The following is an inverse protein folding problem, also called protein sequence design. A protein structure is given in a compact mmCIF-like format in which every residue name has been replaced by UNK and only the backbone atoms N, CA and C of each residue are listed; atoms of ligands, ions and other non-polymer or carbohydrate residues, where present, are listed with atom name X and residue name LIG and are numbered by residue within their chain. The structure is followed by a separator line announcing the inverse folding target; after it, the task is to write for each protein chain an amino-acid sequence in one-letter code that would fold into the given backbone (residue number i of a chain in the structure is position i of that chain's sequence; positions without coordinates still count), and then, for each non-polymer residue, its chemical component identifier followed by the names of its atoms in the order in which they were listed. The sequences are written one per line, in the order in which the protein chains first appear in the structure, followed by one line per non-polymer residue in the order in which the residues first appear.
data_IF_389679538978
#
_entry.id   IF_389679538978
#
_cell.length_a   1.000
_cell.length_b   1.000
_cell.length_c   1.000
_cell.angle_alpha   90.00
_cell.angle_beta   90.00
_cell.angle_gamma   90.00
#
_symmetry.space_group_name_H-M   'P 1'
#
loop_
_entity.id
_entity.type
_entity.pdbx_description
1 polymer ?
#
# COMPACT_ATOMS: atom_id res chain seq x y z
N UNK A 1 11.75 -18.49 18.14
CA UNK A 1 13.26 -17.90 17.51
C UNK A 1 12.59 -17.15 15.95
N UNK A 2 12.32 -16.14 16.32
CA UNK A 2 11.71 -15.43 14.99
C UNK A 2 12.73 -15.30 14.16
N UNK A 3 12.85 -15.93 12.62
CA UNK A 3 13.94 -15.79 11.70
C UNK A 3 14.26 -14.65 11.60
N UNK A 4 14.41 -13.60 11.98
CA UNK A 4 14.80 -12.49 11.51
C UNK A 4 16.34 -12.28 10.14
N UNK A 5 17.25 -13.59 10.86
CA UNK A 5 18.41 -13.88 10.33
C UNK A 5 18.62 -14.55 8.97
N UNK A 6 17.57 -14.96 8.46
CA UNK A 6 17.74 -15.59 7.14
C UNK A 6 16.90 -14.60 5.63
N UNK A 7 17.33 -12.91 6.12
CA UNK A 7 16.67 -12.79 4.57
C UNK A 7 15.33 -13.15 3.86
N UNK A 8 14.64 -14.71 4.55
CA UNK A 8 13.36 -14.83 3.84
C UNK A 8 12.20 -14.25 4.56
N UNK A 9 11.55 -13.78 5.43
CA UNK A 9 10.45 -12.54 5.78
C UNK A 9 10.78 -11.21 5.03
N UNK A 10 11.71 -10.86 4.81
CA UNK A 10 11.77 -9.20 4.13
C UNK A 10 11.61 -8.96 2.62
N UNK A 11 11.50 -10.01 1.81
CA UNK A 11 11.28 -9.61 0.36
C UNK A 11 10.23 -8.86 0.03
N UNK A 12 8.91 -9.29 0.33
CA UNK A 12 7.67 -8.85 -0.23
C UNK A 12 7.42 -7.73 0.60
N UNK A 13 8.00 -7.53 1.82
CA UNK A 13 7.43 -6.12 2.63
C UNK A 13 7.97 -5.17 2.21
N UNK A 14 9.05 -5.10 1.71
CA UNK A 14 10.22 -3.81 1.12
C UNK A 14 9.43 -3.02 -0.07
N UNK A 15 8.52 -3.33 -0.45
CA UNK A 15 7.82 -2.59 -1.56
C UNK A 15 6.60 -1.43 -1.24
N UNK A 16 6.36 -1.57 -0.02
CA UNK A 16 5.12 -0.48 0.54
C UNK A 16 5.10 0.18 1.72
N UNK A 17 4.93 -1.18 2.46
CA UNK A 17 4.71 -1.10 3.89
C UNK A 17 5.70 -1.24 5.24
N UNK A 18 7.10 -1.45 4.57
CA UNK A 18 7.91 -1.38 5.60
C UNK A 18 8.82 -0.48 5.02
N UNK A 19 9.05 0.61 4.07
CA UNK A 19 9.40 1.40 4.07
C UNK A 19 9.36 2.55 5.08
N UNK A 20 8.59 2.34 6.19
CA UNK A 20 8.14 3.60 7.21
C UNK A 20 9.16 3.37 8.13
N UNK A 21 9.75 2.61 8.43
CA UNK A 21 11.03 2.36 9.00
C UNK A 21 11.86 3.45 9.07
N UNK A 22 12.51 4.32 9.34
CA UNK A 22 13.44 5.80 8.61
C UNK A 22 14.96 5.38 9.28
N UNK A 23 14.86 4.39 10.06
CA UNK A 23 16.64 3.73 10.15
C UNK A 23 16.18 2.21 10.31
N UNK A 24 16.07 1.45 9.26
CA UNK A 24 15.78 -0.10 9.28
C UNK A 24 17.26 -0.25 9.60
N UNK A 25 18.52 -0.24 9.27
CA UNK A 25 19.66 -0.84 9.91
C UNK A 25 20.07 -0.74 11.29
N UNK A 26 19.89 0.12 12.13
CA UNK A 26 20.11 0.77 12.85
C UNK A 26 18.67 -0.06 14.06
N UNK A 27 17.32 -0.05 13.35
CA UNK A 27 16.57 -1.22 14.13
C UNK A 27 16.76 -2.52 14.42
N UNK A 28 17.45 -3.15 13.11
CA UNK A 28 17.71 -4.29 13.09
C UNK A 28 19.16 -4.75 13.81
N UNK A 29 20.00 -3.60 14.12
CA UNK A 29 21.19 -3.55 15.13
C UNK A 29 20.65 -3.57 16.81
N UNK A 30 19.56 -2.79 17.35
CA UNK A 30 18.83 -3.07 18.23
C UNK A 30 17.74 -3.99 18.80
N UNK A 31 17.78 -4.47 17.23
CA UNK A 31 16.83 -5.60 17.87
C UNK A 31 17.74 -6.75 18.10
N UNK A 32 19.14 -7.28 17.55
CA UNK A 32 20.18 -8.04 18.18
C UNK A 32 20.39 -7.25 19.31
N UNK A 33 20.76 -6.30 19.77
CA UNK A 33 21.34 -6.23 21.16
C UNK A 33 20.30 -6.12 22.32
N UNK A 34 18.80 -6.08 21.67
CA UNK A 34 17.97 -6.53 22.76
C UNK A 34 17.55 -7.67 23.19
N UNK A 35 17.87 -8.85 21.96
CA UNK A 35 17.84 -10.14 22.26
C UNK A 35 19.26 -10.76 22.88
N UNK A 36 20.33 -10.32 22.69
CA UNK A 36 20.95 -10.50 23.35
C UNK A 36 21.49 -9.99 24.97
N UNK A 37 20.80 -9.06 25.14
CA UNK A 37 20.59 -8.55 26.56
C UNK A 37 19.25 -9.37 27.26
N UNK A 38 18.25 -9.87 26.66
CA UNK A 38 17.62 -10.78 26.82
C UNK A 38 17.69 -11.96 27.02
N UNK A 39 18.76 -12.63 26.69
CA UNK A 39 19.51 -14.04 26.71
C UNK A 39 20.33 -14.10 28.23
N UNK A 40 21.10 -13.16 27.83
CA UNK A 40 21.80 -12.97 29.06
C UNK A 40 21.25 -12.87 30.74
N UNK A 41 20.05 -12.18 30.52
CA UNK A 41 19.23 -12.24 31.80
C UNK A 41 18.25 -13.14 31.84
N UNK A 42 18.02 -13.94 31.06
CA UNK A 42 17.14 -15.27 31.35
C UNK A 42 18.05 -16.50 31.90
N UNK A 43 19.75 -16.09 31.89
CA UNK A 43 20.41 -16.93 33.11
C UNK A 43 20.59 -16.46 34.83
N UNK A 44 20.20 -15.34 34.55
CA UNK A 44 20.50 -14.92 36.05
C UNK A 44 18.80 -14.53 36.60
N UNK A 45 18.44 -15.72 37.20
CA UNK A 45 17.26 -15.38 38.67
C UNK A 45 16.34 -13.99 38.67
N UNK A 46 17.19 -13.21 38.89
CA UNK A 46 16.18 -12.14 39.20
C UNK A 46 16.91 -10.56 38.76
N UNK A 47 17.73 -10.74 37.27
CA UNK A 47 18.36 -10.11 36.88
C UNK A 47 16.79 -9.21 35.81
N UNK A 48 16.53 -7.95 36.25
CA UNK A 48 15.12 -7.20 35.50
C UNK A 48 15.71 -6.60 33.95
N UNK A 49 15.39 -6.76 32.85
CA UNK A 49 15.52 -5.76 31.93
C UNK A 49 15.29 -4.19 32.37
N UNK A 50 16.76 -3.65 31.98
CA UNK A 50 16.61 -1.82 32.15
C UNK A 50 15.12 -1.85 31.31
N UNK A 51 14.56 -0.29 31.87
CA UNK A 51 13.65 0.35 31.27
C UNK A 51 13.57 0.25 29.82
N UNK A 52 13.35 -0.43 29.11
CA UNK A 52 13.31 -0.71 27.40
C UNK A 52 12.31 -0.06 27.42
N UNK A 53 12.62 0.86 26.28
CA UNK A 53 12.19 2.17 25.60
C UNK A 53 10.43 1.87 25.14
N UNK A 54 9.66 2.00 25.74
CA UNK A 54 8.48 1.77 25.45
C UNK A 54 7.61 1.83 23.91
N UNK A 55 8.21 3.33 23.52
CA UNK A 55 8.32 2.96 21.81
C UNK A 55 8.82 2.43 21.09
N UNK A 56 9.73 2.32 21.21
CA UNK A 56 10.85 1.30 20.56
C UNK A 56 10.10 -0.63 20.59
N UNK A 57 9.61 -0.79 22.08
CA UNK A 57 8.83 -2.05 21.78
C UNK A 57 7.61 -1.71 21.25
N UNK A 58 6.94 -0.72 21.16
CA UNK A 58 5.59 -0.35 20.23
C UNK A 58 5.81 -0.79 18.93
N UNK A 59 6.92 0.18 18.29
CA UNK A 59 7.67 -0.66 17.07
C UNK A 59 7.63 -1.75 16.71
N UNK A 60 8.94 -2.35 17.74
CA UNK A 60 9.29 -4.22 17.33
C UNK A 60 7.80 -4.54 17.15
N UNK A 61 6.69 -4.82 18.01
CA UNK A 61 5.74 -5.31 18.20
C UNK A 61 4.92 -4.96 16.47
N UNK A 62 4.89 -3.91 16.37
CA UNK A 62 4.04 -3.47 15.21
C UNK A 62 4.95 -3.81 13.71
N UNK A 63 6.13 -4.29 13.68
CA UNK A 63 7.12 -4.94 12.79
C UNK A 63 7.13 -6.22 12.64
N UNK A 64 6.69 -6.38 13.97
CA UNK A 64 6.55 -8.07 14.16
C UNK A 64 5.06 -8.59 13.25
N UNK A 65 3.83 -7.91 13.73
CA UNK A 65 2.54 -8.04 13.64
C UNK A 65 2.67 -7.80 12.11
N UNK A 66 2.96 -6.81 11.19
CA UNK A 66 3.30 -6.83 9.72
C UNK A 66 3.86 -8.09 9.38
N UNK A 67 5.21 -8.47 9.66
CA UNK A 67 6.12 -9.88 9.11
C UNK A 67 5.19 -10.78 9.21
N UNK A 68 4.50 -11.21 10.46
CA UNK A 68 3.74 -12.57 10.38
C UNK A 68 2.62 -12.46 9.44
N UNK A 69 2.02 -11.33 9.24
CA UNK A 69 0.96 -10.92 7.75
C UNK A 69 1.34 -11.53 6.53
N UNK A 70 2.50 -11.29 6.43
CA UNK A 70 3.64 -12.36 5.46
C UNK A 70 4.44 -13.21 5.02
N UNK A 71 4.11 -13.87 5.97
CA UNK A 71 4.54 -15.18 6.74
C UNK A 71 4.03 -16.22 6.07
N UNK A 72 4.95 -17.39 6.36
CA UNK A 72 4.50 -18.56 5.59
C UNK A 72 3.38 -19.55 6.67
N UNK A 73 3.23 -19.44 7.74
CA UNK A 73 2.62 -19.73 8.86
C UNK A 73 1.42 -19.72 8.24
N UNK A 74 0.66 -21.12 8.51
CA UNK A 74 -1.04 -21.70 8.70
C UNK A 74 -1.79 -19.85 8.66
N UNK A 75 -3.14 -20.18 8.52
CA UNK A 75 -3.24 -18.69 8.34
C UNK A 75 -3.81 -18.33 9.88
N UNK A 76 -5.10 -19.24 10.57
CA UNK A 76 -5.39 -18.89 12.19
C UNK A 76 -4.07 -18.76 12.95
N UNK A 77 -2.64 -19.06 12.71
CA UNK A 77 -1.84 -18.61 13.59
C UNK A 77 -1.23 -17.36 12.79
N UNK A 78 -1.13 -17.00 11.69
CA UNK A 78 -1.25 -15.65 11.69
C UNK A 78 -1.73 -14.52 11.74
N UNK A 79 -3.32 -14.67 12.00
CA UNK A 79 -4.50 -14.03 12.22
C UNK A 79 -4.02 -13.82 13.48
N UNK A 80 -4.08 -14.90 14.54
CA UNK A 80 -3.76 -14.85 15.88
C UNK A 80 -2.61 -14.16 16.40
N UNK A 81 -1.45 -14.20 16.15
CA UNK A 81 -0.34 -13.69 16.46
C UNK A 81 -0.45 -12.04 15.69
N UNK A 82 -0.58 -11.99 14.60
CA UNK A 82 -0.73 -10.46 14.39
C UNK A 82 -1.55 -9.61 15.43
N UNK A 83 -2.55 -9.97 15.51
CA UNK A 83 -3.87 -9.48 16.39
C UNK A 83 -2.83 -9.16 17.83
N UNK A 84 -2.22 -10.48 18.25
CA UNK A 84 -1.48 -10.46 19.82
C UNK A 84 -0.55 -9.30 19.75
N UNK A 85 0.39 -9.21 18.22
CA UNK A 85 1.45 -7.97 18.42
C UNK A 85 1.17 -7.01 18.31
N UNK A 86 -0.49 -6.77 17.53
CA UNK A 86 -1.13 -5.00 17.33
C UNK A 86 -1.19 -4.71 18.72
N UNK A 87 -2.31 -5.73 19.32
CA UNK A 87 -2.50 -5.54 20.86
C UNK A 87 -1.22 -5.21 21.85
N UNK A 88 -0.19 -5.76 21.78
CA UNK A 88 1.02 -5.26 22.49
C UNK A 88 1.76 -4.10 22.11
N UNK A 89 1.45 -4.04 20.74
CA UNK A 89 2.04 -2.57 20.03
C UNK A 89 1.08 -1.11 20.97
N UNK A 90 -0.29 -1.45 20.58
CA UNK A 90 -1.13 -0.70 21.22
C UNK A 90 -0.91 -0.58 23.02
N UNK A 91 -0.79 -1.65 23.65
CA UNK A 91 -0.12 -1.45 24.86
C UNK A 91 1.10 -0.48 25.16
N UNK A 92 1.49 -0.76 24.46
CA UNK A 92 3.77 -0.16 24.67
C UNK A 92 3.09 1.19 24.13
N UNK A 93 2.15 1.52 23.28
CA UNK A 93 1.86 3.23 22.86
C UNK A 93 1.28 3.73 23.79
N UNK A 94 0.34 3.04 24.73
CA UNK A 94 -0.01 3.67 25.64
C UNK A 94 0.56 3.99 26.71
N UNK A 95 1.57 2.89 27.49
CA UNK A 95 2.77 3.11 28.17
C UNK A 95 3.37 4.38 27.84
N UNK A 96 3.82 4.52 26.93
CA UNK A 96 4.53 5.56 26.45
C UNK A 96 3.70 6.95 26.36
N UNK A 97 2.72 7.46 26.39
CA UNK A 97 1.66 8.68 26.45
C UNK A 97 1.69 9.38 25.08
N UNK A 98 1.92 8.14 24.08
CA UNK A 98 1.78 8.83 22.69
C UNK A 98 1.33 10.07 22.25
N UNK A 99 0.26 10.45 22.93
CA UNK A 99 -0.41 11.81 22.45
C UNK A 99 0.39 12.81 22.97
N UNK A 100 0.83 13.25 24.03
CA UNK A 100 1.73 14.09 24.87
C UNK A 100 3.22 13.90 24.68
N UNK A 101 3.70 12.77 24.44
CA UNK A 101 5.33 12.61 24.06
C UNK A 101 5.54 12.08 22.81
N UNK A 102 5.17 12.21 21.99
CA UNK A 102 4.94 11.65 20.50
C UNK A 102 6.28 12.30 20.22
N UNK A 103 6.76 10.66 19.19
CA UNK A 103 8.21 10.88 18.90
C UNK A 103 8.30 9.94 17.49
N UNK A 104 9.12 9.65 16.47
CA UNK A 104 9.23 8.83 15.60
C UNK A 104 8.69 7.55 15.80
N UNK A 105 9.43 6.67 16.74
CA UNK A 105 8.88 5.44 17.20
C UNK A 105 7.68 5.33 17.18
N UNK A 106 6.72 6.06 17.68
CA UNK A 106 5.55 6.14 17.90
C UNK A 106 4.72 6.35 16.37
N UNK A 107 5.07 7.48 15.17
CA UNK A 107 4.79 7.49 14.20
C UNK A 107 4.59 6.38 13.35
N UNK A 108 6.27 6.02 13.24
CA UNK A 108 6.27 4.53 12.41
C UNK A 108 5.31 3.65 12.78
N UNK A 109 5.30 3.24 14.37
CA UNK A 109 4.12 2.30 15.03
C UNK A 109 2.97 2.13 14.31
N UNK A 110 2.21 3.63 14.32
CA UNK A 110 1.14 3.94 14.37
C UNK A 110 0.58 3.82 12.82
N UNK A 111 1.52 4.30 11.57
CA UNK A 111 1.65 3.59 10.28
C UNK A 111 1.97 1.92 10.02
N UNK A 112 2.45 1.59 10.84
CA UNK A 112 2.14 0.08 10.58
C UNK A 112 1.28 -0.38 10.56
N UNK A 113 0.63 -0.37 12.04
CA UNK A 113 -0.87 -0.96 12.85
C UNK A 113 -1.45 -0.52 11.80
N UNK A 114 -1.63 1.05 11.32
CA UNK A 114 -2.62 1.08 10.42
C UNK A 114 -2.66 0.26 8.49
N UNK A 115 -1.22 0.02 8.60
CA UNK A 115 -1.03 -0.82 7.54
C UNK A 115 -1.72 -2.37 7.91
N UNK A 116 -1.56 -3.05 8.95
CA UNK A 116 -1.86 -4.12 9.01
C UNK A 116 -3.45 -4.15 9.19
N UNK A 117 -3.92 -2.78 9.66
CA UNK A 117 -5.46 -2.87 9.70
C UNK A 117 -6.04 -2.54 8.40
N UNK A 118 -5.81 -1.91 7.35
CA UNK A 118 -6.24 -2.22 5.57
C UNK A 118 -6.20 -3.58 5.39
N UNK A 119 -5.27 -4.09 5.53
CA UNK A 119 -5.10 -5.54 5.30
C UNK A 119 -5.32 -6.37 5.55
N UNK A 120 -6.49 -6.59 6.80
CA UNK A 120 -7.15 -7.03 7.62
C UNK A 120 -8.85 -6.55 7.18
N UNK A 121 -8.73 -5.87 5.64
CA UNK A 121 -10.08 -5.26 5.45
C UNK A 121 -10.93 -4.52 6.70
N UNK A 122 -10.16 -3.34 7.71
CA UNK A 122 -10.31 -2.80 8.54
C UNK A 122 -10.03 -1.03 8.10
N UNK A 123 -10.48 -1.28 7.05
CA UNK A 123 -10.73 0.55 6.07
C UNK A 123 -11.06 1.34 6.78
N UNK A 124 -12.02 1.45 7.70
CA UNK A 124 -12.57 2.40 8.65
C UNK A 124 -12.10 2.55 9.84
N UNK A 125 -11.00 1.63 10.92
CA UNK A 125 -10.54 1.91 11.56
C UNK A 125 -8.95 2.29 11.02
N UNK A 126 -8.34 1.67 9.88
CA UNK A 126 -7.02 2.13 9.25
C UNK A 126 -7.02 3.71 9.33
N UNK A 127 -8.20 4.15 8.36
CA UNK A 127 -8.57 5.69 8.03
C UNK A 127 -8.48 6.75 9.60
N UNK A 128 -9.13 6.10 10.37
CA UNK A 128 -9.49 6.76 11.60
C UNK A 128 -8.15 7.54 12.44
N UNK A 129 -7.40 5.55 12.46
CA UNK A 129 -6.18 5.99 12.71
C UNK A 129 -4.77 6.57 12.15
N UNK A 130 -4.54 6.18 10.65
CA UNK A 130 -3.95 6.89 9.85
C UNK A 130 -4.52 9.07 10.11
N UNK A 131 -5.85 9.36 10.46
CA UNK A 131 -5.83 11.02 10.70
C UNK A 131 -5.02 10.83 12.06
N UNK A 132 -5.18 10.36 12.97
CA UNK A 132 -4.44 10.62 14.24
C UNK A 132 -3.28 10.61 13.82
N UNK A 133 -2.61 9.94 13.31
CA UNK A 133 -0.89 9.50 12.96
C UNK A 133 -0.47 10.83 12.14
N UNK A 134 -1.33 11.39 11.14
CA UNK A 134 -0.87 12.56 10.27
C UNK A 134 -0.91 13.71 11.49
N UNK A 135 -1.95 13.71 12.58
CA UNK A 135 -1.97 15.05 13.50
C UNK A 135 -0.70 14.61 14.50
N UNK A 136 -0.28 13.71 14.71
CA UNK A 136 0.69 13.34 15.99
C UNK A 136 1.74 13.57 14.97
N UNK A 137 2.16 13.57 13.49
CA UNK A 137 3.51 13.36 12.87
C UNK A 137 3.42 15.21 12.82
N UNK A 138 2.71 15.90 12.47
CA UNK A 138 2.22 17.54 12.28
C UNK A 138 2.94 17.82 13.68
N UNK A 139 2.32 17.16 14.74
CA UNK A 139 2.61 17.96 16.20
C UNK A 139 4.62 18.21 16.50
N UNK A 140 4.96 16.74 15.57
CA UNK A 140 6.43 17.34 16.14
C UNK A 140 7.31 17.59 14.59
N UNK A 141 7.02 18.44 13.73
CA UNK A 141 7.21 19.28 12.92
C UNK A 141 7.48 18.22 11.57
N UNK A 142 6.81 17.15 11.37
CA UNK A 142 7.39 16.04 10.13
C UNK A 142 7.37 16.73 8.89
N UNK A 143 5.68 17.73 9.17
CA UNK A 143 5.26 18.17 7.62
C UNK A 143 6.00 19.25 7.51
N UNK A 144 7.11 20.02 8.12
CA UNK A 144 7.90 21.37 7.85
C UNK A 144 9.02 20.86 6.92
N UNK A 145 9.25 21.97 6.53
CA UNK A 145 10.54 21.37 5.45
C UNK A 145 12.03 22.46 6.37
N UNK A 146 11.47 23.54 6.82
CA UNK A 146 12.31 24.30 7.54
C UNK A 146 13.10 24.03 9.05
N UNK A 147 11.91 23.25 9.56
CA UNK A 147 12.31 21.76 11.05
C UNK A 147 13.63 21.77 10.73
N UNK A 148 13.75 20.97 9.99
CA UNK A 148 15.23 20.19 9.07
C UNK A 148 16.05 20.89 9.38
N UNK A 149 16.18 22.46 9.19
CA UNK A 149 17.42 22.87 9.21
C UNK A 149 18.06 23.34 10.53
N UNK A 150 16.95 23.40 10.79
CA UNK A 150 16.92 24.19 13.04
C UNK A 150 17.06 23.27 13.19
N UNK A 151 16.92 22.05 13.61
CA UNK A 151 17.07 20.42 13.96
C UNK A 151 18.48 20.09 13.57
N UNK A 152 20.01 20.32 14.38
CA UNK A 152 21.50 19.83 14.34
C UNK A 152 21.74 18.30 14.26
N UNK A 153 20.48 17.94 13.41
CA UNK A 153 20.90 16.00 12.75
C UNK A 153 21.69 16.36 11.53
N UNK A 154 21.81 15.19 11.16
CA UNK A 154 22.78 14.83 10.31
C UNK A 154 21.89 14.75 9.16
N UNK A 155 22.72 14.93 7.71
CA UNK A 155 21.68 15.07 6.89
C UNK A 155 20.94 13.84 6.59
N UNK A 156 21.05 13.09 6.69
CA UNK A 156 20.75 11.31 6.48
C UNK A 156 19.63 11.31 7.63
N UNK A 157 19.51 12.10 8.87
CA UNK A 157 18.11 12.15 9.80
C UNK A 157 17.39 12.45 9.36
N UNK A 158 17.47 14.17 8.11
CA UNK A 158 16.08 14.75 7.84
C UNK A 158 15.95 13.93 6.62
N UNK A 159 16.55 13.51 5.55
CA UNK A 159 16.44 12.94 4.70
C UNK A 159 15.15 11.88 5.13
N UNK A 160 15.54 10.82 6.21
CA UNK A 160 14.57 9.55 6.14
C UNK A 160 12.86 10.28 7.17
N UNK A 161 13.23 11.69 8.28
CA UNK A 161 12.17 12.01 8.72
C UNK A 161 10.99 12.83 7.66
N UNK A 162 11.49 13.44 6.41
CA UNK A 162 11.02 13.90 5.23
C UNK A 162 10.44 12.77 4.36
N UNK A 163 11.12 11.43 4.15
CA UNK A 163 10.50 10.22 3.93
C UNK A 163 9.48 9.47 4.74
N UNK A 164 10.03 9.15 5.87
CA UNK A 164 8.73 8.92 6.68
C UNK A 164 7.31 9.65 6.68
N UNK A 165 7.44 10.76 6.68
CA UNK A 165 6.41 12.02 6.36
C UNK A 165 5.44 11.56 4.75
N UNK A 166 6.15 11.67 3.56
CA UNK A 166 5.77 11.14 2.48
C UNK A 166 5.15 9.92 2.61
N UNK A 167 5.37 8.66 2.78
CA UNK A 167 5.22 7.38 3.21
C UNK A 167 3.89 7.77 4.16
N UNK A 168 3.59 8.79 4.78
CA UNK A 168 2.21 8.52 5.56
C UNK A 168 1.27 9.29 4.38
N UNK A 169 1.83 10.54 4.19
CA UNK A 169 1.00 11.01 2.62
C UNK A 169 0.60 9.97 1.89
N UNK A 170 1.27 9.58 1.45
CA UNK A 170 0.81 8.20 0.52
C UNK A 170 -0.23 7.27 1.26
N UNK A 171 -0.06 6.60 2.08
CA UNK A 171 -1.21 5.81 3.21
C UNK A 171 -2.24 6.48 2.88
N UNK A 172 -2.27 7.90 3.13
CA UNK A 172 -3.36 8.66 3.23
C UNK A 172 -4.55 8.63 1.89
N UNK A 173 -2.82 9.47 1.33
CA UNK A 173 -3.84 9.75 -0.13
C UNK A 173 -4.21 8.29 -0.92
N UNK A 174 -4.13 7.01 -0.69
CA UNK A 174 -4.10 6.10 -1.03
C UNK A 174 -5.84 5.62 -0.41
N UNK A 175 -6.05 5.55 0.67
CA UNK A 175 -7.03 5.58 1.46
C UNK A 175 -8.20 6.58 0.83
N UNK A 176 -8.15 7.51 1.38
CA UNK A 176 -8.44 8.64 0.23
C UNK A 176 -9.42 8.60 -0.97
N UNK A 177 -7.96 8.53 -1.73
CA UNK A 177 -8.03 7.95 -3.73
C UNK A 177 -9.55 6.86 -3.82
N UNK A 178 -8.63 5.80 -2.71
CA UNK A 178 -9.58 4.25 -3.10
C UNK A 178 -11.05 4.20 -2.42
N UNK A 179 -11.31 5.27 -1.65
CA UNK A 179 -12.57 4.85 -0.91
C UNK A 179 -13.76 6.07 -0.84
N UNK A 180 -13.29 7.20 -1.47
CA UNK A 180 -14.03 8.20 -2.22
C UNK A 180 -14.07 8.88 -0.97
N UNK A 181 -12.44 9.13 -0.33
CA UNK A 181 -12.77 9.75 1.35
C UNK A 181 -12.09 11.04 1.27
N UNK A 182 -12.19 11.88 2.13
CA UNK A 182 -11.42 13.37 1.67
C UNK A 182 -9.80 13.10 2.77
N UNK A 183 -8.95 13.41 1.63
CA UNK A 183 -7.18 13.39 2.37
C UNK A 183 -7.41 14.02 3.49
N UNK A 184 -6.75 13.69 4.47
CA UNK A 184 -5.90 14.46 6.16
C UNK A 184 -5.02 15.73 5.29
N UNK A 185 -4.66 15.45 4.56
CA UNK A 185 -3.68 17.03 3.77
C UNK A 185 -4.73 17.13 2.77
N UNK A 186 -4.65 18.35 2.70
CA UNK A 186 -5.06 19.25 1.72
C UNK A 186 -4.55 20.60 0.90
N UNK A 187 -3.15 20.74 1.78
CA UNK A 187 -2.15 21.64 1.24
C UNK A 187 -0.84 21.24 1.55
N UNK A 188 -0.33 20.51 0.94
CA UNK A 188 1.29 20.50 0.87
C UNK A 188 2.17 20.54 -0.21
N UNK A 189 3.15 21.83 0.58
CA UNK A 189 4.12 22.41 -0.47
C UNK A 189 5.64 21.87 -0.16
N UNK A 190 6.21 20.78 0.59
CA UNK A 190 7.03 20.05 0.88
C UNK A 190 7.74 19.75 -0.28
N UNK A 191 9.10 19.63 -0.30
CA UNK A 191 9.35 18.99 -1.82
C UNK A 191 9.88 17.15 -1.52
N UNK A 192 9.63 16.40 -2.91
CA UNK A 192 9.75 15.30 -2.69
C UNK A 192 11.29 14.71 -2.14
N UNK A 193 11.50 14.23 -1.15
CA UNK A 193 13.08 13.47 -0.33
C UNK A 193 13.48 12.89 -1.55
N UNK A 194 14.18 13.43 -2.28
CA UNK A 194 15.81 12.60 -3.06
C UNK A 194 16.63 11.87 -2.65
N UNK A 195 16.96 10.37 -2.76
CA UNK A 195 18.43 9.43 -2.14
C UNK A 195 19.61 10.14 -3.26
N UNK A 196 20.71 10.30 -2.45
CA UNK A 196 21.58 10.52 -3.55
C UNK A 196 22.17 10.05 -4.55
N UNK A 197 21.61 8.85 -4.54
CA UNK A 197 21.44 7.85 -5.69
C UNK A 197 21.17 8.55 -6.78
N UNK A 198 20.05 9.48 -6.70
CA UNK A 198 18.25 9.25 -7.89
C UNK A 198 19.30 10.74 -9.05
N UNK A 199 20.65 11.06 -9.23
CA UNK A 199 21.17 11.17 -9.98
C UNK A 199 20.53 10.87 -11.72
N UNK A 200 20.27 9.54 -12.01
CA UNK A 200 20.27 8.90 -13.08
C UNK A 200 18.68 8.85 -12.93
N UNK A 201 17.65 9.12 -12.44
CA UNK A 201 15.85 9.23 -12.26
C UNK A 201 15.52 8.79 -11.15
N UNK A 202 14.17 8.77 -11.11
CA UNK A 202 13.32 8.68 -9.87
C UNK A 202 13.72 7.20 -9.65
N UNK A 203 14.10 6.95 -8.40
CA UNK A 203 13.53 5.55 -7.49
C UNK A 203 12.35 5.41 -7.42
N UNK A 204 11.96 4.06 -7.01
CA UNK A 204 10.39 3.58 -6.37
C UNK A 204 9.86 4.32 -5.71
N UNK A 205 9.95 4.87 -4.69
CA UNK A 205 9.29 5.66 -3.37
C UNK A 205 9.26 7.11 -4.30
N UNK A 206 9.82 8.06 -5.18
CA UNK A 206 9.72 8.97 -5.33
C UNK A 206 9.01 9.18 -6.18
N UNK A 207 8.58 7.87 -7.33
CA UNK A 207 7.40 7.61 -8.42
C UNK A 207 6.40 8.16 -7.26
N UNK A 208 6.52 6.67 -6.35
CA UNK A 208 5.38 6.86 -5.52
C UNK A 208 4.62 8.12 -4.60
N UNK A 209 5.39 8.74 -4.73
CA UNK A 209 5.59 10.16 -3.85
C UNK A 209 4.72 11.09 -4.94
N UNK A 210 5.65 10.97 -6.38
CA UNK A 210 5.14 12.16 -7.02
C UNK A 210 3.44 11.76 -7.55
N UNK A 211 3.36 10.58 -7.93
CA UNK A 211 1.67 10.13 -8.20
C UNK A 211 0.87 10.75 -7.09
N UNK A 212 1.77 10.32 -5.52
CA UNK A 212 0.75 11.11 -4.19
C UNK A 212 0.11 12.35 -4.77
N UNK A 213 1.48 13.18 -5.00
CA UNK A 213 0.78 14.30 -5.47
C UNK A 213 0.16 14.83 -6.45
N UNK A 214 -0.11 14.26 -7.55
CA UNK A 214 -0.76 14.55 -8.39
C UNK A 214 -2.02 14.60 -8.09
N UNK A 215 -2.10 12.98 -7.19
CA UNK A 215 -3.87 12.76 -6.66
C UNK A 215 -3.86 13.86 -5.75
N UNK A 216 -3.27 14.70 -4.99
CA UNK A 216 -3.49 15.34 -3.94
C UNK A 216 -3.62 16.58 -4.61
N UNK A 217 -3.46 16.84 -5.64
CA UNK A 217 -3.40 18.49 -6.28
C UNK A 217 -4.90 18.17 -7.24
N UNK A 218 -5.19 17.13 -7.14
CA UNK A 218 -6.86 16.59 -8.03
C UNK A 218 -7.99 16.76 -7.18
N UNK A 219 -7.80 16.07 -5.76
CA UNK A 219 -8.95 16.03 -5.05
C UNK A 219 -9.05 17.81 -4.41
N UNK A 220 -8.06 18.34 -4.29
CA UNK A 220 -8.17 19.98 -4.17
C UNK A 220 -9.25 20.56 -4.79
N UNK A 221 -9.56 19.94 -6.16
CA UNK A 221 -9.99 20.53 -7.70
C UNK A 221 -11.19 19.96 -7.80
N UNK A 222 -11.60 19.17 -6.63
CA UNK A 222 -12.88 18.12 -6.64
C UNK A 222 -14.22 18.93 -7.44
N UNK A 223 -14.06 20.06 -6.84
CA UNK A 223 -15.57 21.29 -7.16
C UNK A 223 -15.44 21.98 -8.13
N UNK A 224 -14.48 21.52 -9.25
CA UNK A 224 -14.58 22.50 -10.54
C UNK A 224 -13.94 21.74 -11.79
N UNK A 225 -13.76 19.52 -11.64
CA UNK A 225 -13.14 19.31 -12.42
C UNK A 225 -13.95 19.26 -13.63
N UNK A 226 -13.64 19.78 -14.61
CA UNK A 226 -13.55 19.58 -16.05
C UNK A 226 -13.32 18.45 -16.61
N UNK A 227 -13.67 17.95 -18.26
CA UNK A 227 -12.99 16.50 -18.43
C UNK A 227 -11.74 16.68 -18.79
N UNK A 228 -11.41 18.40 -19.49
CA UNK A 228 -9.93 18.62 -19.57
C UNK A 228 -9.16 19.05 -18.59
N UNK A 229 -9.54 18.96 -17.13
CA UNK A 229 -8.78 19.30 -16.26
C UNK A 229 -8.42 17.37 -15.52
N UNK A 230 -8.96 16.98 -15.89
CA UNK A 230 -9.26 15.29 -15.56
C UNK A 230 -8.43 15.04 -16.37
N UNK A 231 -8.06 15.03 -17.65
CA UNK A 231 -7.00 14.73 -18.80
C UNK A 231 -5.74 15.06 -18.68
N UNK A 232 -5.87 16.17 -18.02
CA UNK A 232 -4.35 17.08 -17.72
C UNK A 232 -3.80 16.46 -16.60
N UNK A 233 -4.79 15.95 -15.47
CA UNK A 233 -4.18 14.98 -14.40
C UNK A 233 -3.66 13.93 -15.00
N UNK A 234 -4.41 13.04 -15.62
CA UNK A 234 -3.84 11.54 -16.40
C UNK A 234 -2.54 11.72 -17.01
N UNK A 235 -2.25 13.32 -18.39
CA UNK A 235 -0.94 13.59 -18.93
C UNK A 235 0.11 13.61 -17.17
N UNK A 236 0.03 14.27 -16.61
CA UNK A 236 0.82 14.23 -15.20
C UNK A 236 0.69 12.94 -14.64
N UNK A 237 0.42 12.03 -14.25
CA UNK A 237 0.61 10.88 -13.78
C UNK A 237 1.60 10.12 -14.92
N UNK A 238 1.29 10.10 -16.70
CA UNK A 238 1.99 9.63 -17.80
C UNK A 238 3.57 9.76 -17.47
N UNK A 239 3.43 11.09 -17.35
CA UNK A 239 4.75 12.06 -17.17
C UNK A 239 5.88 11.33 -16.02
N UNK A 240 5.25 11.01 -14.97
CA UNK A 240 6.30 10.14 -14.01
C UNK A 240 7.34 9.41 -14.68
N UNK A 241 6.67 8.46 -15.28
CA UNK A 241 7.50 7.49 -16.65
C UNK A 241 8.97 7.80 -16.78
N UNK A 242 8.88 9.03 -17.22
CA UNK A 242 9.82 9.98 -17.85
C UNK A 242 10.56 10.12 -16.92
N UNK A 243 10.60 10.35 -15.62
CA UNK A 243 11.42 10.34 -14.62
C UNK A 243 12.01 9.37 -14.46
N UNK A 244 11.79 8.33 -14.45
CA UNK A 244 11.58 7.25 -13.50
C UNK A 244 13.43 6.46 -14.13
N UNK A 245 14.01 5.94 -12.84
CA UNK A 245 15.14 4.88 -12.98
C UNK A 245 15.04 3.83 -13.94
N UNK A 246 15.84 3.26 -15.05
CA UNK A 246 15.52 2.64 -16.01
C UNK A 246 14.98 1.15 -15.98
N UNK A 247 15.58 0.87 -14.79
CA UNK A 247 14.99 -0.89 -14.11
C UNK A 247 13.70 -1.09 -13.69
N UNK A 248 12.97 0.57 -13.88
CA UNK A 248 11.19 0.66 -13.22
C UNK A 248 10.61 0.88 -14.61
N UNK A 249 11.44 1.06 -15.70
CA UNK A 249 10.68 0.54 -16.99
C UNK A 249 10.72 -0.47 -17.88
N UNK A 250 12.09 -0.78 -17.93
CA UNK A 250 12.23 -1.79 -18.51
C UNK A 250 12.94 -2.92 -17.99
N UNK A 251 12.27 -4.27 -18.01
CA UNK A 251 12.39 -5.59 -17.38
C UNK A 251 14.06 -5.98 -17.55
N UNK A 252 14.69 -5.71 -18.85
CA UNK A 252 15.99 -5.68 -19.00
C UNK A 252 16.74 -5.05 -18.73
N UNK A 253 16.32 -4.00 -17.66
CA UNK A 253 17.30 -3.46 -17.00
C UNK A 253 17.61 -3.62 -15.05
N UNK A 254 16.68 -4.85 -14.78
CA UNK A 254 16.27 -5.47 -13.41
C UNK A 254 17.41 -6.37 -13.46
N UNK A 255 17.85 -6.16 -12.21
CA UNK A 255 19.62 -7.15 -11.69
C UNK A 255 19.15 -8.50 -10.98
N UNK A 256 17.93 -7.23 -9.69
CA UNK A 256 17.81 -8.50 -8.84
C UNK A 256 16.12 -8.45 -8.98
N UNK A 257 15.62 -9.54 -8.34
CA UNK A 257 14.49 -9.81 -7.74
C UNK A 257 13.52 -8.55 -6.95
N UNK A 258 14.15 -7.44 -6.46
CA UNK A 258 13.75 -6.71 -6.15
C UNK A 258 13.48 -5.54 -7.46
N UNK A 259 14.40 -5.47 -7.98
CA UNK A 259 13.69 -4.60 -9.04
C UNK A 259 12.64 -4.72 -9.97
N UNK A 260 12.95 -6.20 -10.22
CA UNK A 260 11.78 -6.11 -10.98
C UNK A 260 10.39 -6.50 -10.50
N UNK A 261 10.09 -6.78 -8.97
CA UNK A 261 9.11 -6.74 -8.10
C UNK A 261 8.89 -4.73 -7.89
N UNK A 262 9.79 -4.14 -7.93
CA UNK A 262 9.42 -2.93 -7.65
C UNK A 262 8.97 -2.19 -8.88
N UNK A 263 9.57 -2.62 -10.37
CA UNK A 263 9.49 -2.36 -11.60
C UNK A 263 7.57 -2.82 -11.49
N UNK A 264 7.24 -3.81 -11.15
CA UNK A 264 5.70 -4.37 -11.62
C UNK A 264 5.01 -3.76 -10.34
N UNK A 265 5.31 -3.64 -9.54
CA UNK A 265 4.28 -2.95 -8.65
C UNK A 265 4.31 -1.09 -8.73
N UNK A 266 5.02 -0.71 -9.00
CA UNK A 266 4.94 0.77 -10.21
C UNK A 266 4.36 0.81 -11.06
N UNK A 267 3.89 -0.02 -11.84
CA UNK A 267 3.23 -0.36 -12.75
C UNK A 267 2.04 -0.73 -13.01
N UNK A 268 1.61 -1.41 -11.71
CA UNK A 268 -0.26 -1.61 -11.01
C UNK A 268 -0.59 -0.36 -10.22
N UNK A 269 0.55 0.07 -9.67
CA UNK A 269 -0.09 1.83 -9.41
C UNK A 269 -0.27 2.62 -10.02
N UNK A 270 0.87 3.19 -10.67
CA UNK A 270 0.50 4.30 -11.75
C UNK A 270 -0.78 4.02 -13.02
N UNK A 271 -0.83 2.64 -13.53
CA UNK A 271 -1.91 2.28 -13.99
C UNK A 271 -3.66 2.17 -13.57
N UNK A 272 -3.48 2.09 -12.09
CA UNK A 272 -4.39 1.87 -11.44
C UNK A 272 -5.02 3.18 -11.22
N UNK A 273 -3.96 4.27 -10.84
CA UNK A 273 -4.43 5.74 -10.92
C UNK A 273 -4.77 6.30 -12.41
N UNK A 274 -3.94 5.91 -13.69
CA UNK A 274 -4.53 6.37 -14.74
C UNK A 274 -6.16 5.90 -15.14
N UNK A 275 -6.17 4.69 -14.77
CA UNK A 275 -7.40 4.22 -15.11
C UNK A 275 -9.08 4.74 -14.19
N UNK A 276 -8.02 4.87 -12.54
CA UNK A 276 -9.21 5.42 -11.94
C UNK A 276 -9.55 6.79 -12.80
N UNK A 277 -8.60 7.80 -13.37
CA UNK A 277 -8.79 9.50 -13.24
C UNK A 277 -9.68 8.82 -15.12
N UNK A 278 -9.58 8.10 -16.09
CA UNK A 278 -10.41 7.76 -17.33
C UNK A 278 -11.76 7.67 -16.81
N UNK A 279 -11.87 6.42 -16.10
CA UNK A 279 -13.85 6.26 -15.31
C UNK A 279 -14.04 7.65 -15.20
N UNK A 280 -13.63 8.16 -14.96
CA UNK A 280 -14.42 10.08 -14.08
C UNK A 280 -14.50 10.58 -14.99
N UNK A 281 -14.27 10.35 -16.33
CA UNK A 281 -14.41 10.97 -17.50
C UNK A 281 -15.58 10.05 -18.30
N UNK A 282 -15.21 8.63 -18.05
CA UNK A 282 -15.98 7.81 -19.34
C UNK A 282 -17.14 7.76 -18.33
N UNK A 283 -17.70 7.14 -17.20
CA UNK A 283 -18.59 6.85 -16.64
C UNK A 283 -19.76 7.83 -16.42
N UNK A 284 -19.80 9.13 -16.53
CA UNK A 284 -21.04 10.48 -16.93
C UNK A 284 -21.16 10.23 -18.55
N UNK A 285 -20.21 10.09 -19.26
CA UNK A 285 -20.89 10.41 -20.39
C UNK A 285 -21.68 9.13 -21.32
N UNK A 286 -21.41 8.12 -20.35
CA UNK A 286 -22.11 6.79 -21.16
C UNK A 286 -23.83 7.32 -20.12
N UNK A 287 -23.77 8.16 -19.38
CA UNK A 287 -25.38 8.79 -18.90
C UNK A 287 -25.78 9.63 -19.59
N UNK A 288 -25.24 10.41 -20.82
CA UNK A 288 -25.86 11.44 -21.70
C UNK A 288 -24.96 12.50 -21.88
N UNK A 289 -23.83 12.62 -21.55
CA UNK A 289 -22.58 13.46 -21.15
C UNK A 289 -22.51 14.14 -22.67
N UNK A 290 -21.79 15.77 -22.65
CA UNK A 290 -21.57 16.72 -23.77
C UNK A 290 -20.08 16.08 -24.50
N UNK A 291 -19.55 15.40 -24.14
CA UNK A 291 -17.91 15.11 -25.06
C UNK A 291 -18.33 14.28 -26.29
N UNK A 292 -16.96 14.67 -27.19
CA UNK A 292 -17.59 14.01 -28.74
C UNK A 292 -17.44 12.19 -28.39
N UNK A 293 -18.73 11.56 -29.13
CA UNK A 293 -18.07 10.15 -29.07
C UNK A 293 -16.95 9.58 -29.63
N UNK A 294 -16.02 10.05 -30.42
CA UNK A 294 -15.06 9.78 -30.81
C UNK A 294 -13.79 9.91 -29.97
N UNK A 295 -13.70 11.18 -28.85
CA UNK A 295 -12.98 11.14 -28.08
C UNK A 295 -13.03 10.04 -26.62
N UNK A 296 -14.23 9.90 -26.66
CA UNK A 296 -14.73 9.03 -25.47
C UNK A 296 -14.38 7.54 -25.65
N UNK A 297 -14.58 7.14 -27.15
CA UNK A 297 -14.04 6.20 -27.76
C UNK A 297 -12.83 5.95 -27.28
N UNK A 298 -11.72 6.77 -28.12
CA UNK A 298 -9.98 6.01 -28.01
C UNK A 298 -9.88 6.37 -26.47
N UNK A 299 -10.55 6.92 -25.94
CA UNK A 299 -10.28 7.24 -24.01
C UNK A 299 -10.67 6.16 -23.09
N UNK A 300 -11.67 5.62 -23.98
CA UNK A 300 -12.06 4.17 -23.68
C UNK A 300 -10.64 3.39 -23.56
N UNK A 301 -10.52 3.06 -24.95
CA UNK A 301 -9.74 2.21 -25.66
C UNK A 301 -8.08 2.24 -24.39
N UNK A 302 -7.70 3.53 -24.10
CA UNK A 302 -6.36 3.35 -23.34
C UNK A 302 -6.90 3.15 -22.36
N UNK A 303 -7.99 3.47 -21.63
CA UNK A 303 -8.39 2.97 -20.40
C UNK A 303 -8.39 1.36 -19.76
N UNK A 304 -8.98 0.78 -21.03
CA UNK A 304 -8.87 -0.70 -20.94
C UNK A 304 -7.39 -1.20 -21.03
N UNK A 305 -6.24 -0.54 -21.71
CA UNK A 305 -5.26 -1.01 -22.69
C UNK A 305 -4.26 -0.77 -20.59
N UNK A 306 -4.22 0.25 -19.95
CA UNK A 306 -3.71 0.53 -19.02
C UNK A 306 -4.53 -0.59 -17.46
N UNK A 307 -5.89 -0.90 -17.47
CA UNK A 307 -6.05 -1.47 -17.13
C UNK A 307 -5.77 -3.30 -16.92
N UNK A 308 -5.59 -3.35 -18.21
CA UNK A 308 -4.89 -4.92 -18.30
C UNK A 308 -3.50 -4.74 -18.04
N UNK A 309 -3.06 -3.81 -17.94
CA UNK A 309 -1.21 -3.77 -17.80
C UNK A 309 -1.09 -4.01 -16.02
N UNK A 310 -1.90 -3.09 -15.63
CA UNK A 310 -2.48 -3.08 -13.74
C UNK A 310 -2.68 -4.60 -13.89
N UNK A 311 -3.52 -5.57 -14.16
CA UNK A 311 -3.70 -7.04 -13.91
C UNK A 311 -2.64 -7.88 -14.35
N UNK A 312 -1.77 -7.80 -15.44
CA UNK A 312 -1.11 -8.32 -15.57
C UNK A 312 0.49 -8.38 -15.22
N UNK A 313 0.53 -6.89 -15.04
CA UNK A 313 1.79 -6.87 -13.81
C UNK A 313 1.17 -7.33 -12.36
N UNK A 314 -0.16 -7.61 -11.76
CA UNK A 314 -0.02 -7.93 -10.70
C UNK A 314 -0.05 -9.53 -10.80
N UNK A 315 -0.12 -10.52 -11.54
CA UNK A 315 -0.61 -11.69 -11.75
C UNK A 315 0.80 -12.17 -12.39
N UNK A 316 1.96 -11.54 -12.85
CA UNK A 316 3.47 -11.43 -12.71
C UNK A 316 4.39 -11.37 -11.34
N UNK A 317 3.29 -10.42 -11.02
CA UNK A 317 4.66 -9.92 -9.33
C UNK A 317 3.71 -10.89 -8.11
N UNK A 318 2.69 -11.83 -8.47
CA UNK A 318 2.43 -13.41 -8.02
C UNK A 318 3.03 -14.43 -8.36
N UNK A 319 3.34 -14.22 -9.41
CA UNK A 319 4.67 -15.63 -10.05
C UNK A 319 5.66 -15.33 -9.67
N UNK A 320 6.26 -14.23 -8.89
CA UNK A 320 7.47 -13.73 -8.45
C UNK A 320 7.53 -14.39 -6.95
N UNK A 321 6.52 -13.47 -6.29
CA UNK A 321 5.52 -13.14 -4.69
C UNK A 321 4.58 -13.62 -4.92
N UNK A 322 4.18 -14.66 -4.10
CA UNK A 322 2.45 -15.08 -4.11
C UNK A 322 2.00 -14.67 -2.58
N UNK A 323 2.46 -14.22 -1.97
CA UNK A 323 2.47 -12.59 -0.90
C UNK A 323 1.86 -12.04 -1.43
N UNK A 324 1.68 -10.53 -2.66
CA UNK A 324 1.60 -10.28 -3.19
C UNK A 324 0.08 -9.52 -2.77
N UNK A 325 -0.62 -11.12 -2.84
CA UNK A 325 -2.16 -11.31 -2.97
C UNK A 325 -2.73 -10.40 -0.88
N UNK A 326 -1.63 -10.47 0.10
CA UNK A 326 -1.70 -10.44 1.30
C UNK A 326 -1.17 -8.92 1.42
N UNK A 327 -1.26 -7.83 0.37
CA UNK A 327 -1.09 -6.68 0.09
C UNK A 327 -2.57 -5.63 -0.16
N UNK A 328 -3.73 -5.74 0.73
CA UNK A 328 -4.63 -5.26 0.06
C UNK A 328 -4.35 -3.97 -1.04
N UNK A 329 -3.40 -3.18 -1.08
CA UNK A 329 -2.97 -2.26 -2.06
C UNK A 329 -3.41 -2.39 -3.32
N UNK A 330 -2.64 -3.80 -3.36
CA UNK A 330 -2.41 -4.26 -4.75
C UNK A 330 -3.41 -5.16 -5.39
N UNK A 331 -4.01 -5.95 -4.37
CA UNK A 331 -5.57 -6.99 -4.23
C UNK A 331 -6.50 -5.61 -4.86
N UNK A 332 -6.35 -4.47 -4.24
CA UNK A 332 -7.54 -3.48 -4.63
C UNK A 332 -7.35 -2.84 -6.07
N UNK A 333 -5.88 -2.54 -6.45
CA UNK A 333 -5.84 -1.83 -7.00
C UNK A 333 -6.01 -2.82 -8.76
N UNK A 334 -5.56 -3.84 -8.65
CA UNK A 334 -5.51 -5.23 -9.69
C UNK A 334 -7.76 -5.23 -10.24
N UNK A 335 -8.19 -5.33 -8.93
CA UNK A 335 -9.39 -5.70 -8.69
C UNK A 335 -9.81 -4.91 -9.30
N UNK A 336 -9.88 -3.45 -8.58
CA UNK A 336 -10.71 -2.29 -9.80
C UNK A 336 -10.35 -2.39 -11.58
N UNK A 337 -8.93 -2.81 -11.35
CA UNK A 337 -8.52 -2.74 -12.98
C UNK A 337 -9.57 -3.78 -13.54
N UNK A 338 -9.57 -5.00 -13.05
CA UNK A 338 -10.25 -6.22 -13.62
C UNK A 338 -11.54 -6.09 -13.28
N UNK A 339 -12.53 -5.41 -12.85
CA UNK A 339 -14.12 -4.36 -12.71
C UNK A 339 -14.14 -3.65 -14.35
N UNK A 340 -13.15 -2.95 -14.14
CA UNK A 340 -13.01 -1.65 -15.50
C UNK A 340 -12.86 -2.85 -16.56
N UNK A 341 -12.29 -3.71 -16.52
CA UNK A 341 -12.04 -4.39 -17.84
C UNK A 341 -13.32 -5.34 -18.43
N UNK A 342 -13.94 -5.81 -17.17
CA UNK A 342 -15.45 -6.48 -17.54
C UNK A 342 -16.82 -5.70 -18.01
N UNK A 343 -16.76 -4.25 -17.17
CA UNK A 343 -17.61 -3.35 -17.78
C UNK A 343 -17.33 -2.79 -18.85
N UNK A 344 -16.04 -2.45 -19.29
CA UNK A 344 -15.77 -1.31 -20.92
C UNK A 344 -15.42 -2.06 -21.65
N UNK A 345 -14.72 -3.42 -21.34
CA UNK A 345 -14.25 -4.16 -22.40
C UNK A 345 -15.31 -4.98 -23.77
N UNK A 346 -14.35 -4.42 -24.69
CA UNK A 346 -15.34 -4.91 -26.46
C UNK A 346 -14.47 -6.11 -26.79
N UNK A 347 -13.31 -6.62 -26.38
CA UNK A 347 -12.70 -7.98 -27.18
C UNK A 347 -13.08 -8.63 -25.62
N UNK A 348 -14.03 -9.72 -25.67
CA UNK A 348 -14.35 -10.43 -24.34
C UNK A 348 -13.13 -11.61 -24.52
N UNK A 349 -12.65 -12.16 -25.48
CA UNK A 349 -12.04 -13.40 -25.07
C UNK A 349 -10.73 -13.08 -24.39
N UNK A 350 -9.96 -11.87 -24.83
CA UNK A 350 -8.97 -11.84 -24.18
C UNK A 350 -9.01 -10.51 -22.41
N UNK A 351 -9.96 -10.33 -22.42
CA UNK A 351 -10.55 -9.31 -21.05
C UNK A 351 -10.55 -10.43 -20.41
N UNK A 352 -11.74 -11.31 -20.65
CA UNK A 352 -12.49 -12.58 -19.97
C UNK A 352 -11.01 -13.32 -19.16
N UNK A 353 -10.27 -13.70 -20.27
CA UNK A 353 -8.81 -14.74 -20.01
C UNK A 353 -8.51 -13.95 -18.97
N UNK A 354 -7.94 -13.06 -18.70
CA UNK A 354 -6.89 -12.24 -18.29
C UNK A 354 -7.66 -12.16 -16.38
N UNK A 355 -9.05 -11.74 -16.58
CA UNK A 355 -10.21 -11.77 -15.12
C UNK A 355 -9.91 -13.04 -14.62
N UNK A 356 -10.32 -13.93 -15.81
CA UNK A 356 -10.07 -15.42 -15.12
C UNK A 356 -9.23 -15.91 -14.13
N UNK A 357 -8.24 -15.50 -14.72
CA UNK A 357 -6.82 -15.52 -14.23
C UNK A 357 -6.61 -15.11 -13.02
N UNK A 358 -6.98 -13.68 -12.81
CA UNK A 358 -7.09 -12.99 -11.55
C UNK A 358 -7.78 -13.72 -10.67
N UNK A 359 -9.02 -14.03 -10.70
CA UNK A 359 -9.98 -14.93 -10.05
C UNK A 359 -9.74 -16.03 -9.79
N UNK A 360 -8.78 -16.56 -10.50
CA UNK A 360 -8.58 -18.32 -10.16
C UNK A 360 -6.91 -17.71 -8.66
N UNK A 361 -6.76 -16.86 -8.91
CA UNK A 361 -5.33 -16.42 -7.98
C UNK A 361 -5.85 -15.83 -6.97
N UNK A 362 -7.02 -15.47 -6.74
CA UNK A 362 -8.15 -15.11 -5.69
C UNK A 362 -8.64 -16.21 -4.97
N UNK A 363 -8.83 -16.76 -5.69
CA UNK A 363 -9.73 -18.40 -5.10
C UNK A 363 -8.84 -18.91 -4.27
N UNK A 364 -7.62 -19.12 -5.09
CA UNK A 364 -6.41 -19.98 -4.44
C UNK A 364 -6.49 -19.78 -2.66
N UNK A 365 -6.28 -18.27 -2.85
CA UNK A 365 -5.88 -17.33 -1.83
C UNK A 365 -6.78 -17.75 -1.03
N UNK A 366 -8.56 -17.17 -1.15
CA UNK A 366 -9.45 -17.55 -0.50
C UNK A 366 -9.28 -18.67 0.38
N UNK A 367 -9.58 -20.10 -0.14
CA UNK A 367 -9.83 -20.92 0.06
C UNK A 367 -8.48 -21.46 0.99
N UNK A 368 -7.23 -20.86 0.98
CA UNK A 368 -6.38 -21.33 2.08
C UNK A 368 -6.33 -20.10 3.17
N UNK A 369 -7.16 -19.30 2.91
CA UNK A 369 -7.37 -18.47 3.91
C UNK A 369 -8.96 -18.34 4.82
N UNK A 370 -8.88 -19.54 4.68
CA UNK A 370 -10.33 -19.75 5.96
C UNK A 370 -10.21 -21.13 6.54
N UNK A 371 -10.80 -20.96 7.71
CA UNK A 371 -10.66 -22.10 8.96
C UNK A 371 -11.76 -21.81 9.89
N UNK A 372 -12.10 -23.02 10.64
CA UNK A 372 -13.31 -22.76 11.35
C UNK A 372 -12.30 -22.49 12.87
N UNK A 373 -13.26 -21.52 13.26
CA UNK A 373 -12.62 -21.62 14.81
C UNK A 373 -13.34 -22.47 16.36
N UNK A 374 -12.50 -22.65 17.39
CA UNK A 374 -13.26 -23.96 18.49
C UNK A 374 -14.61 -23.70 18.63
N UNK A 375 -15.36 -22.68 18.12
CA UNK A 375 -17.02 -22.56 18.21
C UNK A 375 -17.67 -22.49 16.77
N UNK A 376 -16.96 -23.42 16.03
CA UNK A 376 -17.24 -23.97 14.71
C UNK A 376 -18.01 -22.66 13.60
N UNK A 377 -17.25 -21.23 13.97
CA UNK A 377 -17.61 -19.80 12.96
C UNK A 377 -16.30 -20.57 11.89
N UNK A 378 -17.40 -19.94 11.06
CA UNK A 378 -16.27 -19.56 9.58
C UNK A 378 -15.88 -18.64 9.45
N UNK A 379 -13.78 -18.59 10.24
CA UNK A 379 -13.80 -16.84 9.88
C UNK A 379 -12.99 -17.38 8.44
N UNK A 380 -12.36 -15.82 7.51
CA UNK A 380 -11.48 -15.51 6.76
C UNK A 380 -10.58 -14.59 7.27
N UNK A 381 -9.50 -13.93 6.23
CA UNK A 381 -8.64 -13.75 6.59
C UNK A 381 -8.12 -12.90 5.22
N UNK A 382 -7.98 -11.23 5.59
CA UNK A 382 -7.24 -10.78 4.69
C UNK A 382 -8.40 -10.44 3.05
N UNK A 383 -8.19 -9.93 1.96
CA UNK A 383 -9.00 -9.06 1.25
C UNK A 383 -9.65 -9.97 0.46
N UNK A 384 -9.66 -11.68 0.20
CA UNK A 384 -9.90 -11.95 -0.65
C UNK A 384 -11.24 -12.55 -1.21
N UNK A 385 -11.84 -12.56 0.01
CA UNK A 385 -13.60 -13.20 -0.25
C UNK A 385 -14.04 -12.38 -1.27
N UNK A 386 -13.97 -11.00 -0.28
CA UNK A 386 -14.61 -9.66 -0.57
C UNK A 386 -14.40 -9.68 -2.34
N UNK A 387 -13.15 -9.41 -2.69
CA UNK A 387 -12.44 -9.50 -3.87
C UNK A 387 -13.09 -10.37 -4.86
N UNK A 388 -13.07 -11.48 -4.43
CA UNK A 388 -13.54 -12.89 -5.73
C UNK A 388 -14.60 -12.71 -5.84
N UNK A 389 -15.58 -12.96 -4.78
CA UNK A 389 -17.28 -12.57 -4.75
C UNK A 389 -17.47 -11.61 -5.69
N UNK A 390 -16.84 -10.11 -5.29
CA UNK A 390 -17.45 -8.71 -6.06
C UNK A 390 -16.91 -9.23 -7.76
N UNK A 391 -16.00 -9.77 -8.09
CA UNK A 391 -15.60 -10.31 -9.56
C UNK A 391 -16.60 -11.09 -10.11
N UNK A 392 -16.44 -12.28 -9.21
CA UNK A 392 -17.79 -13.34 -9.80
C UNK A 392 -19.24 -12.65 -9.98
N UNK A 393 -19.74 -12.14 -8.77
CA UNK A 393 -20.96 -11.26 -9.59
C UNK A 393 -21.05 -10.51 -10.25
N UNK A 394 -20.11 -9.79 -10.95
CA UNK A 394 -19.97 -9.22 -12.16
C UNK A 394 -19.91 -10.19 -13.13
N UNK A 395 -19.39 -11.30 -13.38
CA UNK A 395 -19.02 -11.82 -14.23
C UNK A 395 -20.77 -12.58 -14.63
N UNK A 396 -21.14 -13.24 -13.35
CA UNK A 396 -22.53 -13.75 -13.12
C UNK A 396 -23.77 -13.19 -14.19
N UNK A 397 -23.32 -11.74 -13.46
CA UNK A 397 -24.58 -10.80 -13.95
C UNK A 397 -24.65 -10.60 -15.48
N UNK A 398 -23.22 -10.47 -16.02
CA UNK A 398 -23.73 -10.79 -17.62
C UNK A 398 -23.99 -12.10 -17.43
N UNK A 399 -23.40 -12.91 -17.65
CA UNK A 399 -24.07 -14.11 -18.22
C UNK A 399 -25.81 -14.34 -17.71
N UNK A 400 -26.07 -14.10 -17.46
CA UNK A 400 -27.63 -14.53 -17.03
C UNK A 400 -28.29 -13.20 -18.08
N UNK A 401 -27.98 -12.16 -17.58
CA UNK A 401 -28.58 -11.50 -19.45
C UNK A 401 -28.10 -11.94 -20.79
N UNK A 402 -27.19 -12.64 -20.97
CA UNK A 402 -27.10 -13.33 -22.40
C UNK A 402 -28.47 -14.38 -22.08
N UNK A 403 -29.01 -15.37 -21.03
CA UNK A 403 -29.70 -16.51 -21.18
C UNK A 403 -30.89 -15.85 -21.29
N UNK A 404 -31.28 -14.13 -20.92
CA UNK A 404 -32.59 -13.25 -21.17
C UNK A 404 -32.57 -13.30 -22.66
N UNK A 405 -32.14 -13.16 -23.52
CA UNK A 405 -32.11 -12.55 -24.65
C UNK A 405 -31.41 -13.44 -25.70
N UNK A 406 -31.67 -14.99 -25.44
CA UNK A 406 -31.87 -16.36 -26.60
C UNK A 406 -33.46 -17.32 -26.43
#
# INVERSE_FOLDING_TARGET
MIVIGTGTIIKPLRILSTRVLSHSDQFNISIFDFLDRRAALASEANASLDDVDSSWLALLFAVLACGVQFSNDPIKERDLRSKVFICSSFQCLRISNFFNNTNLNQIQTMALIGHCLRNNLDTNSAWILMGSTMRLAQSIGLHEEKASSEFAGSSTDNYQRRRLWWMLVWQDTFLSFTYDRPPNIIDHSGAIPRAAESETGNAFAECIFSLCQVLLDRSRQENSTTVAATLAFKQRIEAIWGSTKPFLMHKSRCRTLQDHLERLALCIHINYGITRLCRLVIEPQASGGAASFADVKELTSECLEYAAEAVRSFLDMHRLAATVCRSWAFVHNAVSCALTLQKLGKNRDQTHSLVSRLIAVLEQEERQSSWEDNDTNHRSFGPYSRASKALRETVNFEDVQIEEFY
#
